data_IF_573581024166
#
_entry.id   IF_573581024166
#
_cell.length_a   1.000
_cell.length_b   1.000
_cell.length_c   1.000
_cell.angle_alpha   90.00
_cell.angle_beta   90.00
_cell.angle_gamma   90.00
#
_symmetry.space_group_name_H-M   'P 1'
#
loop_
_entity.id
_entity.type
_entity.pdbx_description
1 polymer ?
#
# COMPACT_ATOMS: atom_id res chain seq x y z
N UNK A 1 -1.87 -44.42 -19.53
CA UNK A 1 -1.06 -43.14 -19.71
C UNK A 1 -1.20 -43.29 -17.82
N UNK A 2 -0.06 -43.76 -17.53
CA UNK A 2 0.42 -43.43 -15.90
C UNK A 2 0.58 -42.13 -15.59
N UNK A 3 0.05 -41.30 -14.78
CA UNK A 3 -0.07 -39.77 -14.28
C UNK A 3 0.83 -39.88 -13.58
N UNK A 4 1.90 -38.86 -14.05
CA UNK A 4 3.17 -38.35 -12.83
C UNK A 4 2.29 -38.17 -11.57
N UNK A 5 2.77 -38.60 -10.57
CA UNK A 5 2.09 -38.31 -9.20
C UNK A 5 2.85 -36.72 -8.88
N UNK A 6 2.36 -35.61 -8.34
CA UNK A 6 3.22 -34.65 -7.93
C UNK A 6 4.00 -34.98 -6.85
N UNK A 7 5.55 -34.46 -6.69
CA UNK A 7 6.35 -34.22 -5.04
C UNK A 7 5.40 -34.39 -3.96
N UNK A 8 4.15 -33.51 -4.20
CA UNK A 8 3.70 -33.50 -2.81
C UNK A 8 2.51 -35.01 -2.63
N UNK A 9 1.92 -35.16 -3.95
CA UNK A 9 1.49 -36.78 -3.64
C UNK A 9 2.23 -37.64 -3.16
N UNK A 10 3.63 -38.12 -3.71
CA UNK A 10 4.69 -38.76 -3.54
C UNK A 10 5.51 -38.54 -1.89
N UNK A 11 4.99 -37.61 -1.53
CA UNK A 11 5.15 -37.59 -0.35
C UNK A 11 4.16 -37.65 0.95
N UNK A 12 3.20 -37.12 0.61
CA UNK A 12 2.24 -37.36 1.64
C UNK A 12 1.78 -39.56 1.69
N UNK A 13 1.73 -39.76 0.12
CA UNK A 13 1.49 -41.07 0.00
C UNK A 13 2.24 -42.31 1.20
N UNK A 14 3.64 -41.60 1.09
CA UNK A 14 4.62 -42.57 2.55
C UNK A 14 4.54 -42.11 3.68
N UNK A 15 3.65 -41.65 3.72
CA UNK A 15 3.17 -40.92 5.27
C UNK A 15 1.55 -42.32 5.73
N UNK A 16 1.07 -43.08 5.04
CA UNK A 16 -0.24 -43.51 4.85
C UNK A 16 -0.01 -44.86 5.76
N UNK A 17 0.98 -45.58 5.72
CA UNK A 17 0.85 -46.85 6.60
C UNK A 17 1.24 -47.20 8.08
N UNK A 18 2.23 -45.96 8.18
CA UNK A 18 2.56 -45.39 9.68
C UNK A 18 2.92 -44.19 9.72
N UNK A 19 1.93 -43.06 9.71
CA UNK A 19 2.26 -41.66 9.74
C UNK A 19 3.26 -41.21 10.59
N UNK A 20 3.33 -41.55 11.76
CA UNK A 20 4.27 -41.06 13.25
C UNK A 20 5.26 -41.79 12.95
N UNK A 21 6.04 -43.32 12.53
CA UNK A 21 7.30 -43.59 12.57
C UNK A 21 7.72 -43.19 11.11
N UNK A 22 6.97 -42.91 10.20
CA UNK A 22 7.43 -42.52 8.87
C UNK A 22 7.61 -40.87 8.60
N UNK A 23 6.81 -40.34 9.87
CA UNK A 23 6.90 -38.14 9.74
C UNK A 23 8.51 -38.15 10.55
N UNK A 24 8.46 -39.06 11.72
CA UNK A 24 9.83 -38.69 12.60
C UNK A 24 11.06 -39.25 11.93
N UNK A 25 11.24 -39.60 10.30
CA UNK A 25 12.46 -40.24 9.65
C UNK A 25 12.14 -38.95 8.46
N UNK A 26 11.29 -38.00 8.36
CA UNK A 26 11.45 -37.15 7.16
C UNK A 26 12.24 -35.92 7.34
N UNK A 27 13.20 -35.77 6.51
CA UNK A 27 14.04 -34.65 6.79
C UNK A 27 13.28 -33.24 6.14
N UNK A 28 13.81 -32.68 7.38
CA UNK A 28 13.20 -31.32 7.26
C UNK A 28 13.48 -30.72 6.01
N UNK A 29 14.21 -30.31 4.96
CA UNK A 29 14.40 -30.22 3.88
C UNK A 29 13.37 -30.76 3.28
N UNK A 30 12.98 -31.94 2.82
CA UNK A 30 12.13 -33.16 2.21
C UNK A 30 10.91 -31.61 2.29
N UNK A 31 10.19 -31.80 3.87
CA UNK A 31 9.15 -31.28 4.49
C UNK A 31 8.90 -29.84 3.90
N UNK A 32 10.60 -29.15 3.72
CA UNK A 32 10.50 -27.79 3.55
C UNK A 32 10.21 -27.50 1.55
N UNK A 33 10.87 -28.54 1.30
CA UNK A 33 10.73 -28.70 -0.37
C UNK A 33 9.24 -29.43 -0.73
N UNK A 34 8.51 -30.07 -0.29
CA UNK A 34 7.46 -29.91 -0.53
C UNK A 34 6.46 -29.42 -0.32
N UNK A 35 6.66 -28.63 0.87
CA UNK A 35 5.65 -27.17 0.76
C UNK A 35 5.73 -26.26 0.05
N UNK A 36 7.21 -25.79 -0.13
CA UNK A 36 7.54 -24.72 -1.46
C UNK A 36 6.88 -25.02 -2.52
N UNK A 37 6.25 -26.00 -3.04
CA UNK A 37 5.78 -26.65 -4.78
C UNK A 37 4.42 -26.54 -4.35
N UNK A 38 3.82 -26.67 -3.01
CA UNK A 38 2.70 -26.96 -3.22
C UNK A 38 1.45 -25.72 -3.17
N UNK A 39 0.26 -26.56 -4.41
CA UNK A 39 -0.84 -24.91 -4.05
C UNK A 39 -1.59 -24.85 -2.80
N UNK A 40 -1.64 -24.18 -2.31
CA UNK A 40 -2.41 -23.65 -0.85
C UNK A 40 -3.75 -24.83 -0.74
N UNK A 41 -4.47 -24.46 -1.50
CA UNK A 41 -5.88 -25.10 -1.23
C UNK A 41 -5.33 -26.61 -1.62
N UNK A 42 -4.28 -27.27 -2.24
CA UNK A 42 -4.18 -28.53 -2.19
C UNK A 42 -3.52 -29.41 -0.92
N UNK A 43 -2.26 -28.06 -0.38
CA UNK A 43 -1.97 -28.54 0.80
C UNK A 43 -2.85 -28.25 2.51
N UNK A 44 -3.73 -27.30 2.01
CA UNK A 44 -5.03 -27.93 3.06
C UNK A 44 -5.73 -28.59 2.89
N UNK A 45 -5.86 -29.24 1.89
CA UNK A 45 -6.91 -30.84 1.63
C UNK A 45 -5.85 -32.05 2.15
N UNK A 46 -4.90 -31.46 2.07
CA UNK A 46 -3.95 -33.03 2.20
C UNK A 46 -3.48 -33.19 3.79
N UNK A 47 -3.65 -32.06 4.63
CA UNK A 47 -3.75 -31.89 6.00
C UNK A 47 -5.08 -32.21 6.66
N UNK A 48 -5.90 -32.06 6.13
CA UNK A 48 -7.10 -32.83 6.55
C UNK A 48 -7.11 -34.43 6.94
N UNK A 49 -7.81 -34.61 8.03
CA UNK A 49 -7.55 -35.23 9.29
C UNK A 49 -6.44 -35.84 9.49
N UNK A 50 -5.82 -36.86 10.40
CA UNK A 50 -4.85 -37.90 10.99
C UNK A 50 -3.16 -37.16 10.45
N UNK A 51 -3.19 -37.53 9.53
CA UNK A 51 -1.60 -36.96 9.13
C UNK A 51 -1.08 -35.95 9.18
N UNK A 52 -2.11 -34.61 9.21
CA UNK A 52 -1.72 -33.20 9.67
C UNK A 52 -1.44 -33.40 11.09
N UNK A 53 -1.69 -33.69 11.63
CA UNK A 53 -1.31 -33.29 13.01
C UNK A 53 -0.24 -34.43 13.04
N UNK A 54 0.36 -35.37 12.96
CA UNK A 54 1.10 -36.44 13.07
C UNK A 54 2.40 -34.92 12.47
N UNK A 55 2.42 -34.86 11.39
CA UNK A 55 3.38 -33.71 10.51
C UNK A 55 3.74 -32.30 11.37
N UNK A 56 2.50 -31.76 11.98
CA UNK A 56 3.20 -30.52 12.97
C UNK A 56 3.67 -31.16 14.52
N UNK A 57 3.04 -32.18 14.70
CA UNK A 57 3.50 -32.67 16.48
C UNK A 57 5.22 -32.35 15.93
N UNK A 58 5.42 -33.61 15.02
CA UNK A 58 7.08 -33.96 14.63
C UNK A 58 7.76 -32.43 14.51
N UNK A 59 7.23 -31.82 13.50
CA UNK A 59 7.86 -30.64 12.94
C UNK A 59 7.90 -29.25 14.76
N UNK A 60 7.14 -29.49 15.37
CA UNK A 60 6.93 -28.92 17.12
C UNK A 60 8.19 -29.42 17.40
N UNK A 61 7.81 -30.75 17.62
CA UNK A 61 8.81 -31.54 18.78
C UNK A 61 10.76 -31.01 18.10
N UNK A 62 11.08 -31.31 16.72
CA UNK A 62 11.91 -30.47 16.10
C UNK A 62 12.38 -29.63 16.60
N UNK A 63 11.60 -28.29 16.51
CA UNK A 63 11.99 -26.65 16.50
C UNK A 63 12.90 -26.74 17.66
N UNK A 64 13.11 -27.35 18.51
CA UNK A 64 14.44 -26.98 19.47
C UNK A 64 15.35 -26.93 18.88
N UNK A 65 15.43 -28.33 17.96
CA UNK A 65 16.95 -28.56 16.97
C UNK A 65 17.07 -27.30 16.42
N UNK A 66 16.68 -26.38 15.78
CA UNK A 66 16.92 -25.03 15.26
C UNK A 66 16.75 -23.49 15.52
N UNK A 67 16.76 -23.99 17.17
CA UNK A 67 17.53 -22.28 17.60
C UNK A 67 18.62 -22.36 17.66
N UNK A 68 18.90 -21.00 17.27
CA UNK A 68 20.09 -20.88 17.70
C UNK A 68 20.66 -20.41 18.98
N UNK A 69 21.06 -20.94 18.72
CA UNK A 69 21.62 -21.15 21.34
C UNK A 69 22.61 -19.60 21.60
N UNK A 70 23.32 -19.06 20.84
CA UNK A 70 23.53 -17.21 20.94
C UNK A 70 22.99 -16.67 20.63
N UNK A 71 21.75 -16.68 20.00
CA UNK A 71 20.57 -15.37 19.52
C UNK A 71 19.67 -15.54 21.10
N UNK A 72 19.47 -16.89 21.37
CA UNK A 72 18.51 -17.52 22.46
C UNK A 72 19.19 -17.43 23.82
N UNK A 73 20.32 -16.99 24.08
CA UNK A 73 20.83 -16.40 25.38
C UNK A 73 20.63 -15.06 25.48
N UNK A 74 19.90 -15.11 27.13
CA UNK A 74 19.49 -14.31 27.72
C UNK A 74 18.07 -14.08 27.51
N UNK A 75 17.23 -14.95 26.87
CA UNK A 75 15.89 -14.97 26.14
C UNK A 75 15.18 -15.77 27.61
N UNK A 76 14.27 -15.37 28.31
CA UNK A 76 13.25 -16.16 28.89
C UNK A 76 11.91 -16.02 28.58
N UNK A 77 11.16 -16.72 28.12
CA UNK A 77 10.21 -16.21 27.25
C UNK A 77 9.65 -17.69 27.29
N UNK A 78 7.81 -17.58 27.18
CA UNK A 78 6.81 -18.57 26.67
C UNK A 78 6.12 -17.88 26.32
N UNK A 79 5.95 -18.85 24.86
CA UNK A 79 5.64 -18.77 23.54
C UNK A 79 4.44 -19.87 23.26
N UNK A 80 3.35 -19.33 23.27
CA UNK A 80 2.08 -20.46 23.36
C UNK A 80 1.99 -20.21 21.52
N UNK A 81 1.41 -21.48 21.19
CA UNK A 81 0.37 -21.82 19.46
C UNK A 81 -0.88 -22.34 19.36
N UNK A 82 -1.68 -21.91 19.12
CA UNK A 82 -2.91 -22.50 18.44
C UNK A 82 -3.26 -22.26 17.03
N UNK A 83 -3.25 -23.94 17.24
CA UNK A 83 -3.03 -24.63 15.15
C UNK A 83 -4.34 -25.04 15.28
N UNK A 84 -5.10 -24.37 14.03
CA UNK A 84 -6.35 -24.82 13.72
C UNK A 84 -6.06 -26.22 12.78
N UNK A 85 -7.00 -27.26 12.81
CA UNK A 85 -7.62 -28.22 11.70
C UNK A 85 -8.79 -27.33 11.13
N UNK A 86 -8.80 -28.01 10.01
CA UNK A 86 -10.29 -27.68 8.95
C UNK A 86 -11.37 -28.76 10.05
N UNK A 87 -11.65 -29.82 10.75
CA UNK A 87 -12.18 -30.09 11.45
C UNK A 87 -13.15 -29.05 12.76
N UNK A 88 -11.76 -28.14 12.67
CA UNK A 88 -12.00 -26.91 14.11
C UNK A 88 -11.34 -27.25 15.07
N UNK A 89 -10.17 -28.60 14.99
CA UNK A 89 -9.91 -28.56 16.07
C UNK A 89 -8.61 -28.00 16.58
N UNK A 90 -8.54 -27.90 17.37
CA UNK A 90 -7.10 -26.27 18.06
C UNK A 90 -6.18 -27.51 18.66
N UNK A 91 -5.22 -27.22 18.09
CA UNK A 91 -3.82 -28.11 18.93
C UNK A 91 -3.27 -26.81 19.59
N UNK A 92 -2.42 -27.32 20.70
CA UNK A 92 -2.32 -26.14 21.34
C UNK A 92 -0.87 -26.69 21.84
N UNK A 93 0.07 -25.76 21.57
CA UNK A 93 1.59 -25.90 21.70
C UNK A 93 2.21 -24.72 22.61
N UNK A 94 3.18 -25.00 23.39
CA UNK A 94 4.28 -23.86 24.50
C UNK A 94 5.27 -24.32 23.82
N UNK A 95 6.38 -23.26 23.61
CA UNK A 95 8.00 -22.87 23.53
C UNK A 95 8.15 -22.08 25.04
N UNK A 96 8.67 -22.84 25.80
CA UNK A 96 9.63 -22.24 26.69
C UNK A 96 11.26 -21.84 26.25
N UNK A 97 11.99 -20.57 26.24
CA UNK A 97 12.95 -20.13 26.36
C UNK A 97 13.63 -19.41 27.27
N UNK A 98 14.94 -20.22 27.87
CA UNK A 98 15.44 -20.50 28.87
C UNK A 98 16.67 -20.15 28.75
N UNK A 99 17.36 -19.08 28.89
CA UNK A 99 18.90 -18.68 28.48
C UNK A 99 19.90 -19.34 27.44
N UNK A 100 18.95 -19.89 26.18
CA UNK A 100 19.48 -20.40 25.01
C UNK A 100 18.63 -22.23 25.64
N UNK A 101 18.34 -22.39 26.07
CA UNK A 101 17.55 -23.31 26.62
C UNK A 101 16.50 -23.33 25.48
N UNK A 102 15.90 -24.16 24.98
CA UNK A 102 14.17 -24.35 24.49
C UNK A 102 13.80 -25.89 24.98
N UNK A 103 12.68 -25.89 25.42
CA UNK A 103 11.58 -27.41 25.73
C UNK A 103 10.19 -26.50 24.86
N UNK A 104 9.48 -27.49 24.85
CA UNK A 104 8.66 -27.61 24.02
C UNK A 104 7.28 -28.94 24.52
N UNK A 105 6.31 -28.68 24.07
CA UNK A 105 5.34 -29.21 24.72
C UNK A 105 3.71 -28.81 24.74
N UNK A 106 2.70 -29.62 25.39
CA UNK A 106 1.18 -28.77 24.88
C UNK A 106 0.89 -28.08 26.30
N UNK A 107 1.71 -28.37 28.17
CA UNK A 107 1.57 -27.63 29.05
C UNK A 107 3.10 -27.51 29.29
N UNK A 108 3.25 -26.49 29.10
CA UNK A 108 4.72 -25.65 30.44
C UNK A 108 4.48 -24.73 31.50
N UNK A 109 5.35 -24.65 32.55
CA UNK A 109 5.04 -23.34 33.64
C UNK A 109 5.67 -22.50 32.81
N UNK A 110 4.18 -21.50 33.21
CA UNK A 110 4.45 -20.22 32.69
C UNK A 110 3.19 -19.92 31.82
N UNK A 111 2.42 -18.53 32.11
CA UNK A 111 1.61 -18.03 31.18
C UNK A 111 2.70 -17.72 29.49
N UNK A 112 2.14 -18.22 28.85
CA UNK A 112 2.09 -17.39 27.49
C UNK A 112 2.39 -15.71 27.36
N UNK A 113 3.73 -15.23 27.20
CA UNK A 113 3.65 -13.54 26.84
C UNK A 113 3.45 -13.47 25.44
N UNK A 114 3.34 -14.28 24.64
CA UNK A 114 2.70 -14.12 22.96
C UNK A 114 1.74 -15.77 22.76
N UNK A 115 1.21 -15.38 22.45
CA UNK A 115 0.14 -16.75 21.66
C UNK A 115 0.14 -15.98 19.76
N UNK A 116 1.19 -17.42 18.82
CA UNK A 116 0.45 -16.99 18.05
C UNK A 116 -0.32 -18.11 16.97
N UNK A 117 -1.57 -17.66 16.44
CA UNK A 117 -2.16 -18.37 15.88
C UNK A 117 -2.45 -18.55 14.29
N UNK A 118 -2.60 -19.31 13.95
CA UNK A 118 -2.83 -19.92 12.08
C UNK A 118 -3.23 -21.15 12.04
N UNK A 119 -3.41 -21.97 10.77
CA UNK A 119 -3.58 -22.91 10.27
C UNK A 119 -2.64 -24.32 10.54
N UNK A 120 -2.85 -24.95 10.50
CA UNK A 120 -1.55 -26.29 10.09
C UNK A 120 -1.15 -26.12 9.17
N UNK A 121 -1.80 -26.15 8.27
CA UNK A 121 -0.84 -25.93 6.68
C UNK A 121 -0.19 -24.32 6.81
N UNK A 122 -0.91 -23.28 7.20
CA UNK A 122 0.15 -22.31 7.16
C UNK A 122 1.48 -21.84 8.22
N UNK A 123 0.72 -22.80 9.32
CA UNK A 123 2.25 -22.78 10.28
C UNK A 123 2.98 -23.79 9.50
N UNK A 124 2.85 -25.03 8.72
CA UNK A 124 4.07 -25.39 7.95
C UNK A 124 4.76 -24.74 7.11
N UNK A 125 3.81 -23.73 6.48
CA UNK A 125 4.08 -22.77 5.67
C UNK A 125 5.41 -21.98 6.26
N UNK A 126 5.24 -21.39 7.40
CA UNK A 126 5.82 -20.49 8.39
C UNK A 126 6.89 -21.63 9.00
N UNK A 127 6.80 -22.40 9.17
CA UNK A 127 8.13 -23.35 9.98
C UNK A 127 9.17 -23.89 9.25
N UNK A 128 8.77 -23.77 7.58
CA UNK A 128 9.38 -23.99 6.72
C UNK A 128 10.50 -23.23 5.85
N UNK A 129 9.97 -21.67 6.56
CA UNK A 129 10.37 -20.51 5.40
C UNK A 129 10.32 -20.23 4.24
N UNK A 130 8.80 -21.06 3.88
CA UNK A 130 8.49 -20.66 2.56
C UNK A 130 7.19 -19.52 3.18
N UNK A 131 6.82 -18.53 3.54
CA UNK A 131 6.18 -18.17 4.27
C UNK A 131 6.87 -16.66 4.46
N UNK A 132 6.16 -15.23 4.65
CA UNK A 132 6.65 -14.17 4.96
C UNK A 132 5.83 -13.91 6.18
N UNK A 133 6.30 -14.10 7.54
CA UNK A 133 5.78 -13.57 8.54
C UNK A 133 4.58 -12.27 8.86
N UNK A 134 5.35 -11.28 8.30
CA UNK A 134 4.78 -9.67 7.80
C UNK A 134 3.55 -10.01 6.81
N UNK A 135 3.49 -10.59 5.85
CA UNK A 135 2.65 -10.49 5.15
C UNK A 135 1.41 -11.41 5.39
N UNK A 136 1.73 -12.69 6.35
CA UNK A 136 1.00 -13.86 7.14
C UNK A 136 0.26 -12.52 8.33
N UNK A 137 0.78 -11.85 8.58
CA UNK A 137 -0.22 -11.16 9.85
C UNK A 137 -1.13 -9.95 8.91
N UNK A 138 -0.48 -8.98 7.70
CA UNK A 138 -1.31 -8.45 7.04
C UNK A 138 -2.22 -9.14 6.44
N UNK A 139 -2.23 -10.32 6.20
CA UNK A 139 -3.25 -10.92 5.15
C UNK A 139 -4.33 -11.74 6.22
N UNK A 140 -4.14 -11.70 7.41
CA UNK A 140 -4.13 -12.32 8.56
C UNK A 140 -4.68 -13.41 8.61
N UNK A 141 -3.63 -14.34 8.45
CA UNK A 141 -3.59 -15.59 8.27
C UNK A 141 -2.74 -15.88 9.76
N UNK A 142 -1.60 -15.16 9.84
CA UNK A 142 -1.24 -14.95 11.27
C UNK A 142 -1.60 -14.11 12.29
N UNK A 143 -2.34 -14.45 13.11
CA UNK A 143 -2.48 -13.66 14.41
C UNK A 143 -1.75 -13.94 15.82
N UNK A 144 -1.24 -12.69 15.98
CA UNK A 144 -0.72 -12.47 17.62
C UNK A 144 -1.18 -11.93 18.57
N UNK A 145 -1.62 -13.00 19.27
CA UNK A 145 -1.94 -12.15 20.68
C UNK A 145 -1.51 -12.45 21.85
N UNK A 146 -0.92 -10.72 22.24
CA UNK A 146 -0.08 -10.63 23.46
C UNK A 146 1.48 -9.63 22.86
N UNK A 147 2.44 -10.25 23.66
CA UNK A 147 3.76 -8.97 23.07
C UNK A 147 4.31 -9.44 21.72
N UNK A 148 3.72 -8.79 20.67
CA UNK A 148 3.96 -8.96 19.36
C UNK A 148 5.43 -8.46 19.36
N UNK A 149 6.58 -8.06 20.00
CA UNK A 149 7.90 -7.38 20.35
C UNK A 149 8.79 -9.04 20.17
N UNK A 150 7.65 -10.31 21.03
CA UNK A 150 8.26 -11.88 21.30
C UNK A 150 8.18 -12.07 19.94
N UNK A 151 7.09 -12.39 19.68
CA UNK A 151 6.64 -12.99 18.12
C UNK A 151 7.71 -12.53 17.38
N UNK A 152 8.49 -10.97 17.08
CA UNK A 152 8.77 -10.73 16.66
C UNK A 152 10.70 -11.18 16.40
N UNK A 153 11.07 -11.27 17.71
CA UNK A 153 12.49 -11.58 18.13
C UNK A 153 12.69 -12.94 18.19
N UNK A 154 11.53 -14.15 18.35
CA UNK A 154 11.21 -15.80 17.88
C UNK A 154 12.10 -15.84 16.37
N UNK A 155 11.44 -15.14 15.61
CA UNK A 155 12.01 -15.03 13.81
C UNK A 155 13.91 -14.75 14.00
N UNK A 156 14.23 -14.24 15.03
CA UNK A 156 15.78 -13.93 14.92
C UNK A 156 16.35 -15.53 15.98
N UNK A 157 15.58 -16.18 16.92
CA UNK A 157 15.96 -17.13 17.16
C UNK A 157 15.93 -18.78 16.79
N UNK A 158 15.44 -18.52 15.38
CA UNK A 158 15.55 -19.77 14.46
C UNK A 158 15.99 -19.86 13.33
N UNK A 159 17.33 -20.87 13.22
CA UNK A 159 17.49 -21.43 11.93
C UNK A 159 16.72 -22.07 11.17
N UNK A 160 15.80 -21.64 10.26
CA UNK A 160 14.94 -21.87 9.82
C UNK A 160 14.89 -22.80 8.56
N UNK A 161 14.68 -24.48 8.42
CA UNK A 161 15.22 -25.25 7.53
C UNK A 161 14.41 -24.36 6.29
N UNK A 162 14.81 -24.94 5.01
CA UNK A 162 14.28 -23.74 3.53
C UNK A 162 14.54 -25.43 2.46
N UNK A 163 13.82 -25.65 1.63
CA UNK A 163 13.76 -26.42 0.16
C UNK A 163 15.52 -25.98 -0.40
N UNK A 164 16.30 -24.85 -0.04
CA UNK A 164 17.44 -24.61 -0.92
C UNK A 164 18.92 -25.08 0.14
N UNK A 165 18.03 -25.60 1.44
CA UNK A 165 19.02 -25.68 2.90
C UNK A 165 18.65 -25.25 3.84
N UNK A 166 19.39 -25.38 5.14
CA UNK A 166 19.15 -24.28 6.32
C UNK A 166 19.74 -22.86 5.64
N UNK A 167 18.96 -21.67 5.93
CA UNK A 167 19.41 -20.46 5.50
C UNK A 167 19.36 -20.04 6.84
N UNK A 168 20.67 -19.28 7.28
CA UNK A 168 20.85 -17.97 7.47
C UNK A 168 19.89 -16.83 7.23
N UNK A 169 19.04 -16.61 8.74
CA UNK A 169 17.84 -15.39 7.83
C UNK A 169 18.65 -13.89 7.69
N UNK A 170 19.59 -13.63 6.52
CA UNK A 170 20.49 -13.03 6.46
C UNK A 170 20.31 -11.42 7.23
N UNK A 171 18.48 -11.14 7.24
CA UNK A 171 17.85 -10.03 7.80
C UNK A 171 16.97 -10.64 8.33
N UNK A 172 16.29 -10.84 9.79
CA UNK A 172 15.29 -11.13 10.26
C UNK A 172 14.12 -9.82 10.29
N UNK A 173 14.43 -8.55 9.80
CA UNK A 173 13.28 -7.81 9.37
C UNK A 173 13.26 -7.36 8.23
N UNK A 174 13.68 -8.35 6.91
CA UNK A 174 13.52 -8.41 5.49
C UNK A 174 12.22 -8.86 5.37
N UNK A 175 11.25 -7.95 4.54
CA UNK A 175 10.07 -8.02 4.28
C UNK A 175 9.46 -8.30 3.22
N UNK A 176 9.08 -8.96 2.21
CA UNK A 176 8.52 -8.79 0.56
C UNK A 176 8.09 -8.35 0.54
N UNK A 177 8.88 -6.88 0.07
CA UNK A 177 8.06 -5.66 -0.66
C UNK A 177 7.20 -5.91 -1.65
N UNK A 178 6.99 -6.77 -2.69
CA UNK A 178 6.00 -6.83 -3.84
C UNK A 178 4.98 -8.09 -3.11
N UNK A 179 5.38 -8.56 -2.75
CA UNK A 179 4.27 -9.51 -1.85
C UNK A 179 3.11 -7.97 -0.72
N UNK A 180 3.87 -7.84 -0.21
CA UNK A 180 3.11 -6.85 0.59
C UNK A 180 2.15 -6.07 -0.49
N UNK A 181 3.23 -5.28 -1.24
CA UNK A 181 2.41 -4.80 -2.46
C UNK A 181 1.03 -5.12 -3.10
N UNK A 182 1.24 -6.27 -3.57
CA UNK A 182 -0.22 -6.95 -4.53
C UNK A 182 -0.59 -7.57 -2.91
N UNK A 183 -0.68 -7.48 -1.75
CA UNK A 183 -2.02 -7.69 -0.64
C UNK A 183 -2.20 -6.31 -0.09
N UNK A 184 -1.89 -5.37 -0.19
CA UNK A 184 -2.20 -4.30 0.06
C UNK A 184 -3.76 -3.48 -0.98
N UNK A 185 -2.82 -4.13 -2.35
CA UNK A 185 -4.05 -3.85 -3.46
C UNK A 185 -5.74 -4.66 -3.35
N UNK A 186 -5.38 -5.99 -2.47
CA UNK A 186 -6.69 -6.64 -2.38
C UNK A 186 -7.11 -6.25 -1.01
N UNK A 187 -6.55 -5.67 -0.17
CA UNK A 187 -7.23 -5.64 1.56
C UNK A 187 -8.27 -3.85 1.57
N UNK A 188 -9.04 -3.90 1.67
CA UNK A 188 -9.76 -3.27 2.22
C UNK A 188 -8.91 -1.89 3.10
N UNK A 189 -8.81 -0.51 2.91
CA UNK A 189 -8.14 0.33 3.70
C UNK A 189 -8.20 0.00 5.51
N UNK A 190 -9.65 0.00 6.01
CA UNK A 190 -9.70 -0.23 7.47
C UNK A 190 -9.16 -1.38 7.73
N UNK A 191 -9.21 -2.32 7.04
CA UNK A 191 -8.77 -4.10 7.60
C UNK A 191 -7.54 -3.74 7.35
N UNK A 192 -7.30 -3.06 6.26
CA UNK A 192 -5.20 -2.90 6.77
C UNK A 192 -5.00 -2.27 7.92
N UNK A 193 -5.15 -1.27 8.11
CA UNK A 193 -5.56 -0.18 9.31
C UNK A 193 -5.80 -1.01 10.81
N UNK A 194 -6.33 -1.68 10.90
CA UNK A 194 -6.56 -2.93 11.91
C UNK A 194 -5.88 -3.82 11.89
N UNK A 195 -5.08 -4.34 11.07
CA UNK A 195 -4.28 -5.77 10.91
C UNK A 195 -2.78 -4.61 11.17
N UNK A 196 -2.76 -3.29 10.94
CA UNK A 196 -1.41 -2.47 11.03
C UNK A 196 -1.13 -2.19 12.87
N UNK A 197 -2.52 -2.58 13.64
CA UNK A 197 -2.61 -2.49 15.17
C UNK A 197 -1.59 -2.50 15.74
N UNK A 198 -0.75 -1.83 17.12
CA UNK A 198 -0.07 -2.24 17.85
C UNK A 198 1.64 -2.47 17.36
N UNK A 199 2.91 -3.54 17.56
CA UNK A 199 4.12 -3.23 17.34
C UNK A 199 4.31 -3.57 16.18
N UNK A 200 3.40 -4.53 15.48
CA UNK A 200 3.97 -4.83 14.26
C UNK A 200 3.65 -4.27 12.89
N UNK A 201 2.48 -3.40 12.80
CA UNK A 201 2.45 -2.17 12.01
C UNK A 201 3.73 -1.27 12.10
N UNK A 202 4.19 -1.21 13.10
CA UNK A 202 5.01 0.37 13.31
C UNK A 202 6.30 -0.72 12.68
N UNK A 203 6.97 -1.71 12.89
CA UNK A 203 7.76 -2.48 12.35
C UNK A 203 7.78 -2.69 10.90
N UNK A 204 6.52 -3.32 10.20
CA UNK A 204 6.55 -3.03 9.12
C UNK A 204 6.55 -1.95 8.29
N UNK A 205 6.18 -0.52 9.14
CA UNK A 205 6.42 0.79 8.44
C UNK A 205 8.24 0.85 8.36
N UNK A 206 8.53 0.50 9.85
CA UNK A 206 9.80 1.11 9.95
C UNK A 206 10.82 0.83 8.77
N UNK A 207 10.49 -0.61 8.58
CA UNK A 207 11.01 -1.65 7.04
C UNK A 207 10.85 -0.94 5.91
N UNK A 208 9.68 -0.58 5.72
CA UNK A 208 9.09 -0.01 4.40
C UNK A 208 10.03 1.52 4.47
N UNK A 209 10.25 2.40 5.42
CA UNK A 209 11.10 3.58 5.57
C UNK A 209 12.78 3.19 5.20
N UNK A 210 12.96 1.96 6.23
CA UNK A 210 14.47 1.95 5.85
C UNK A 210 15.07 1.45 4.62
N UNK A 211 14.02 0.84 3.50
CA UNK A 211 14.29 0.39 2.25
C UNK A 211 13.82 1.59 1.24
N UNK A 212 13.24 2.48 1.64
CA UNK A 212 12.72 3.35 0.69
C UNK A 212 13.92 4.41 -0.03
N UNK A 213 15.34 4.34 0.56
CA UNK A 213 16.49 4.60 -0.26
C UNK A 213 16.35 3.75 -1.78
N UNK A 214 16.35 2.55 -1.61
CA UNK A 214 16.32 1.75 -2.84
C UNK A 214 15.44 2.04 -3.66
N UNK A 215 14.39 2.93 -3.86
CA UNK A 215 13.55 3.16 -4.45
C UNK A 215 13.96 4.67 -5.38
N UNK A 216 14.80 5.13 -5.09
CA UNK A 216 14.94 6.76 -4.96
C UNK A 216 15.64 6.39 -6.70
N UNK A 217 15.31 6.84 -7.64
CA UNK A 217 16.23 6.70 -8.69
C UNK A 217 17.42 7.74 -8.91
N UNK A 218 18.23 7.46 -9.30
CA UNK A 218 20.02 7.94 -8.56
C UNK A 218 20.20 8.86 -9.73
N UNK A 219 19.68 9.16 -11.05
CA UNK A 219 20.03 9.75 -11.94
C UNK A 219 18.82 10.92 -11.84
N UNK A 220 17.65 10.52 -11.85
CA UNK A 220 16.97 11.84 -11.33
C UNK A 220 17.10 12.34 -10.03
N UNK A 221 17.54 12.15 -9.17
CA UNK A 221 17.87 12.28 -8.06
C UNK A 221 19.46 13.67 -8.10
N UNK A 222 20.19 13.03 -9.14
CA UNK A 222 21.28 13.72 -9.47
C UNK A 222 22.00 14.81 -8.76
N UNK A 223 20.86 15.83 -8.86
CA UNK A 223 21.21 17.16 -8.54
C UNK A 223 20.08 17.77 -7.25
N UNK A 224 19.68 16.53 -6.84
CA UNK A 224 18.73 17.03 -5.46
C UNK A 224 19.52 16.77 -4.28
N UNK A 225 19.58 18.19 -3.39
CA UNK A 225 19.60 18.42 -1.86
C UNK A 225 18.64 18.63 -1.28
N UNK A 226 17.71 17.40 -0.17
CA UNK A 226 16.67 17.69 0.15
C UNK A 226 16.58 16.90 1.36
N UNK A 227 15.91 17.33 2.44
CA UNK A 227 14.88 16.64 3.40
C UNK A 227 13.53 16.50 3.46
N UNK A 228 12.64 15.19 3.20
CA UNK A 228 11.78 14.81 3.32
C UNK A 228 11.14 14.86 4.77
N UNK A 229 10.50 15.04 5.59
CA UNK A 229 9.69 14.59 6.53
C UNK A 229 8.51 13.81 6.33
N UNK A 230 8.44 12.59 7.33
CA UNK A 230 7.04 12.06 7.26
C UNK A 230 6.41 11.77 8.60
N UNK A 231 5.64 11.89 8.92
CA UNK A 231 4.47 12.09 9.80
C UNK A 231 3.39 11.19 10.28
N UNK A 232 3.78 9.70 10.63
CA UNK A 232 2.73 8.49 10.43
C UNK A 232 2.18 8.89 11.55
N UNK A 233 0.71 8.78 11.52
CA UNK A 233 -0.13 8.58 12.78
C UNK A 233 -0.75 7.06 12.82
N UNK A 234 -0.31 6.79 14.04
CA UNK A 234 -1.03 5.14 14.10
C UNK A 234 -2.39 5.65 14.46
N UNK A 235 -3.01 4.82 14.92
CA UNK A 235 -4.82 4.83 15.11
C UNK A 235 -5.54 5.01 16.34
N UNK A 236 -4.35 5.57 17.33
CA UNK A 236 -4.42 6.01 18.28
C UNK A 236 -4.08 7.49 17.79
N UNK A 237 -3.97 7.61 17.00
CA UNK A 237 -3.42 9.39 16.39
C UNK A 237 -1.55 9.74 17.52
N UNK A 238 -0.97 8.67 17.76
CA UNK A 238 0.20 8.85 17.90
C UNK A 238 1.41 8.49 16.96
N UNK A 239 2.22 10.13 16.65
CA UNK A 239 2.72 10.55 15.56
C UNK A 239 4.21 9.67 15.76
N UNK A 240 4.21 9.14 14.79
CA UNK A 240 5.95 8.52 14.17
C UNK A 240 6.58 9.34 13.23
N UNK A 241 8.09 10.33 13.43
CA UNK A 241 8.78 10.84 12.70
C UNK A 241 9.93 10.14 12.01
N UNK A 242 9.82 10.59 10.83
CA UNK A 242 11.33 10.11 9.81
C UNK A 242 11.46 11.06 9.11
N UNK A 243 13.12 10.85 8.47
CA UNK A 243 12.99 11.55 7.93
C UNK A 243 13.91 10.68 6.62
N UNK A 244 13.83 11.08 5.26
CA UNK A 244 14.34 11.03 3.93
C UNK A 244 15.34 12.22 3.47
N UNK A 245 16.84 12.11 3.08
CA UNK A 245 17.51 12.57 2.76
C UNK A 245 17.77 12.30 1.31
N UNK A 246 17.78 12.79 0.37
CA UNK A 246 18.07 12.88 -1.10
C UNK A 246 19.69 13.70 -1.09
N UNK A 247 20.36 13.06 -1.34
CA UNK A 247 21.72 14.11 -1.88
C UNK A 247 22.58 13.56 -2.58
N UNK A 248 22.24 14.16 -3.88
CA UNK A 248 23.30 14.08 -4.99
C UNK A 248 23.30 12.70 -5.51
N UNK A 249 21.74 12.13 -5.87
CA UNK A 249 21.64 10.89 -6.04
C UNK A 249 21.40 9.42 -5.26
N UNK A 250 21.71 10.01 -3.97
CA UNK A 250 21.85 8.68 -2.88
C UNK A 250 21.16 9.50 -2.19
N UNK A 251 20.44 8.30 -1.54
CA UNK A 251 19.33 8.49 -0.53
C UNK A 251 19.87 7.54 0.90
N UNK A 252 19.23 8.39 2.39
CA UNK A 252 19.16 7.46 3.21
C UNK A 252 17.62 7.51 3.93
N UNK A 253 17.13 7.12 4.80
CA UNK A 253 15.80 7.31 5.40
C UNK A 253 15.75 6.57 6.76
N UNK A 254 14.78 6.83 8.19
CA UNK A 254 14.64 6.35 8.94
C UNK A 254 15.03 7.65 10.23
N UNK A 255 15.07 7.04 11.40
CA UNK A 255 14.77 7.94 12.40
C UNK A 255 16.25 8.54 12.93
N UNK A 256 16.89 8.28 12.57
CA UNK A 256 18.33 8.41 13.04
C UNK A 256 19.01 9.73 11.60
N UNK A 257 18.53 9.37 10.69
CA UNK A 257 18.63 10.61 9.51
C UNK A 257 18.56 12.15 10.12
N UNK A 258 19.58 12.66 9.82
CA UNK A 258 19.59 14.32 10.51
C UNK A 258 19.08 15.62 9.41
N UNK A 259 18.53 16.41 9.82
CA UNK A 259 18.26 17.62 9.20
C UNK A 259 16.87 17.88 8.99
N UNK A 260 16.98 19.14 8.35
CA UNK A 260 15.68 20.18 8.92
C UNK A 260 14.71 19.43 7.20
N UNK A 261 13.37 19.05 7.81
CA UNK A 261 12.74 18.90 6.66
C UNK A 261 12.02 19.74 5.75
N UNK A 262 12.17 20.49 4.65
CA UNK A 262 11.71 21.69 3.65
C UNK A 262 10.09 21.20 3.46
N UNK A 263 9.74 20.12 3.85
CA UNK A 263 8.53 19.40 3.36
C UNK A 263 8.01 18.03 4.42
N UNK A 264 7.05 18.07 4.90
CA UNK A 264 6.30 17.07 5.79
C UNK A 264 5.24 16.58 5.15
N UNK A 265 5.16 15.25 4.83
CA UNK A 265 3.74 14.44 4.59
C UNK A 265 3.14 13.49 6.15
N UNK A 266 2.23 14.06 5.98
CA UNK A 266 1.30 13.83 6.96
C UNK A 266 0.32 12.35 6.67
N UNK A 267 -0.05 11.70 7.36
CA UNK A 267 -0.67 10.49 7.06
C UNK A 267 -0.71 9.28 7.58
N UNK A 268 -2.19 8.43 8.01
CA UNK A 268 -1.64 7.54 8.81
C UNK A 268 -0.58 5.94 8.17
N UNK A 269 -0.39 4.78 8.98
CA UNK A 269 0.49 4.27 8.34
C UNK A 269 -0.03 3.41 7.74
N UNK A 270 -1.43 3.35 7.45
CA UNK A 270 -1.93 2.35 6.44
C UNK A 270 -1.99 2.76 4.87
N UNK A 271 -2.29 4.41 5.38
CA UNK A 271 -2.29 4.83 3.67
C UNK A 271 -0.99 5.13 3.49
N UNK A 272 -0.15 5.27 3.81
CA UNK A 272 1.30 5.14 3.61
C UNK A 272 1.71 4.03 3.35
N UNK A 273 1.15 3.08 3.68
CA UNK A 273 1.47 1.33 3.24
C UNK A 273 1.13 1.80 1.70
N UNK A 274 -0.16 2.18 1.57
CA UNK A 274 -1.23 2.37 0.55
C UNK A 274 0.11 3.20 -1.00
N UNK A 275 0.38 4.13 0.00
CA UNK A 275 1.12 5.32 -1.08
C UNK A 275 2.61 4.88 -1.36
N UNK A 276 2.95 4.31 -0.21
CA UNK A 276 4.50 3.69 -0.57
C UNK A 276 4.56 2.41 -1.40
N UNK A 277 3.61 1.73 -1.99
CA UNK A 277 3.33 0.70 -2.80
C UNK A 277 2.69 0.40 -4.35
N UNK A 278 2.70 2.10 -4.19
CA UNK A 278 2.17 2.47 -5.48
C UNK A 278 0.73 2.34 -5.51
N UNK A 279 -0.12 1.49 -4.50
CA UNK A 279 -1.80 1.71 -4.51
C UNK A 279 -2.40 2.55 -4.50
N UNK A 280 -1.98 3.75 -4.06
CA UNK A 280 -2.47 4.88 -3.45
C UNK A 280 -1.87 5.90 -4.81
N UNK A 281 -2.99 6.76 -4.76
CA UNK A 281 -2.88 8.24 -6.06
C UNK A 281 -2.35 9.10 -4.87
N UNK A 282 -1.58 9.84 -5.13
CA UNK A 282 -1.32 11.04 -3.79
C UNK A 282 -1.93 12.39 -4.05
N UNK A 283 -2.36 12.17 -5.25
CA UNK A 283 -3.27 13.80 -5.72
C UNK A 283 -4.88 13.61 -5.05
N UNK A 284 -5.54 12.32 -4.92
CA UNK A 284 -6.44 12.25 -3.92
C UNK A 284 -6.28 12.19 -2.92
N UNK A 285 -5.31 11.49 -2.51
CA UNK A 285 -5.28 11.35 -0.84
C UNK A 285 -5.06 12.91 -0.55
N UNK A 286 -4.40 13.64 -1.35
CA UNK A 286 -4.15 15.44 -0.52
C UNK A 286 -6.00 15.69 -0.64
N UNK A 287 -6.50 15.59 -1.94
CA UNK A 287 -8.11 15.81 -2.00
C UNK A 287 -8.53 15.63 -0.95
N UNK A 288 -8.81 14.15 -0.34
CA UNK A 288 -9.48 13.76 0.47
C UNK A 288 -9.10 13.94 1.75
N UNK A 289 -7.82 14.56 1.77
CA UNK A 289 -7.05 15.18 3.30
C UNK A 289 -7.10 14.06 4.08
N UNK A 290 -6.51 12.46 3.00
CA UNK A 290 -5.39 11.68 4.36
C UNK A 290 -4.04 12.05 4.12
N UNK A 291 -3.80 12.29 3.05
CA UNK A 291 -2.21 13.29 2.74
C UNK A 291 -2.52 14.64 3.08
N UNK A 292 -1.87 15.00 4.25
CA UNK A 292 -1.44 16.49 4.03
C UNK A 292 0.02 16.93 3.58
N UNK A 293 0.15 17.97 3.32
CA UNK A 293 1.59 18.61 2.90
C UNK A 293 1.43 19.76 3.88
N UNK A 294 2.68 19.35 4.52
CA UNK A 294 3.09 20.50 5.73
C UNK A 294 4.36 21.31 5.22
N UNK A 295 4.53 22.71 4.73
CA UNK A 295 5.97 23.18 4.05
C UNK A 295 5.80 23.44 2.72
N UNK A 296 7.39 23.14 2.07
CA UNK A 296 6.96 23.26 0.52
C UNK A 296 6.45 22.16 0.14
N UNK A 297 5.23 22.68 -0.46
CA UNK A 297 4.67 21.42 -1.16
C UNK A 297 5.10 21.30 -2.57
N UNK A 298 5.52 21.79 -3.48
CA UNK A 298 6.77 21.33 -4.93
C UNK A 298 7.62 20.26 -4.37
N UNK A 299 8.34 20.38 -3.51
CA UNK A 299 8.86 19.30 -3.12
C UNK A 299 8.30 17.75 -2.68
N UNK A 300 7.01 18.43 -2.10
CA UNK A 300 6.39 16.91 -2.23
C UNK A 300 6.00 15.67 -3.17
N UNK A 301 5.90 17.13 -4.76
CA UNK A 301 5.97 16.58 -5.97
C UNK A 301 7.05 16.17 -6.67
N UNK A 302 8.37 17.29 -6.67
CA UNK A 302 9.34 16.33 -6.91
C UNK A 302 9.22 15.43 -6.69
N UNK A 303 9.63 14.46 -4.97
CA UNK A 303 9.62 13.21 -4.52
C UNK A 303 8.80 12.05 -5.64
N UNK A 304 7.81 12.35 -5.40
CA UNK A 304 7.11 11.52 -6.65
C UNK A 304 7.73 11.24 -7.84
N UNK A 305 8.28 11.89 -8.48
CA UNK A 305 9.01 12.11 -9.48
C UNK A 305 10.55 11.03 -9.51
N UNK A 306 11.08 11.28 -8.35
CA UNK A 306 12.47 10.69 -7.76
C UNK A 306 12.14 8.89 -7.39
N UNK A 307 10.96 8.57 -7.66
CA UNK A 307 10.42 7.25 -6.46
C UNK A 307 10.23 6.31 -7.69
N UNK A 308 11.11 5.37 -7.70
CA UNK A 308 10.49 3.73 -8.52
C UNK A 308 9.92 2.38 -7.76
N UNK A 309 8.58 2.85 -7.61
CA UNK A 309 8.28 2.18 -6.10
C UNK A 309 7.57 0.66 -7.42
N UNK A 310 8.01 -0.70 -6.20
CA UNK A 310 7.47 -1.96 -6.55
C UNK A 310 6.16 -1.95 -6.18
N UNK A 311 5.28 -2.37 -6.94
CA UNK A 311 4.14 -2.86 -7.33
C UNK A 311 3.53 -4.01 -7.65
N UNK A 312 2.47 -4.69 -7.63
CA UNK A 312 1.75 -5.83 -7.87
C UNK A 312 2.06 -6.21 -9.71
N UNK A 313 2.28 -5.01 -9.90
CA UNK A 313 2.36 -4.97 -11.73
C UNK A 313 3.76 -4.64 -12.00
N UNK A 314 4.73 -4.75 -11.09
CA UNK A 314 6.42 -4.36 -11.46
C UNK A 314 6.31 -2.87 -10.66
N UNK A 315 7.66 -1.99 -11.45
CA UNK A 315 8.09 -0.84 -10.79
C UNK A 315 7.01 0.21 -11.69
N UNK A 316 6.00 0.91 -10.79
CA UNK A 316 5.22 2.27 -11.03
C UNK A 316 5.83 3.81 -11.26
N UNK A 317 5.29 4.55 -11.59
CA UNK A 317 5.47 6.08 -11.72
C UNK A 317 4.24 6.34 -10.17
N UNK A 318 4.97 6.76 -9.99
CA UNK A 318 3.57 7.17 -8.47
C UNK A 318 3.18 8.40 -8.96
N UNK A 319 1.70 8.52 -9.00
CA UNK A 319 1.63 10.32 -9.29
C UNK A 319 1.67 10.85 -10.82
N UNK A 320 1.47 9.61 -11.63
CA UNK A 320 0.94 10.14 -12.97
C UNK A 320 -0.09 10.87 -12.94
N UNK A 321 -0.35 12.19 -13.74
CA UNK A 321 -1.67 12.76 -13.19
C UNK A 321 -2.84 11.87 -14.11
N UNK A 322 -2.07 11.27 -15.26
CA UNK A 322 -3.02 10.30 -16.00
C UNK A 322 -3.58 9.12 -15.19
N UNK A 323 -3.18 8.51 -13.91
CA UNK A 323 -3.53 7.87 -13.54
C UNK A 323 -4.95 8.31 -12.52
N UNK A 324 -4.99 9.37 -12.40
CA UNK A 324 -5.94 10.12 -11.45
C UNK A 324 -7.69 9.15 -12.14
N UNK A 325 -7.78 8.73 -10.63
CA UNK A 325 -9.45 7.87 -10.80
C UNK A 325 -10.45 9.38 -10.41
N UNK A 326 -11.24 9.58 -11.67
CA UNK A 326 -12.13 10.14 -12.16
C UNK A 326 -13.29 10.36 -11.49
N UNK A 327 -14.16 8.73 -10.93
CA UNK A 327 -14.98 8.81 -10.42
C UNK A 327 -14.79 8.81 -8.62
N UNK A 328 -13.70 8.70 -8.30
CA UNK A 328 -13.15 9.12 -7.05
C UNK A 328 -12.81 10.67 -6.96
N UNK A 329 -12.58 10.91 -7.65
CA UNK A 329 -12.55 12.72 -7.71
C UNK A 329 -13.79 13.53 -7.62
N UNK A 330 -15.15 13.02 -8.09
CA UNK A 330 -16.50 13.18 -8.32
C UNK A 330 -17.09 13.18 -7.58
N UNK A 331 -16.69 12.23 -6.66
CA UNK A 331 -17.03 11.51 -4.80
C UNK A 331 -16.70 12.41 -4.15
N UNK A 332 -15.64 12.69 -3.79
CA UNK A 332 -14.54 13.75 -3.01
C UNK A 332 -15.21 15.05 -3.14
N UNK A 333 -15.45 15.45 -4.48
CA UNK A 333 -15.87 16.68 -4.46
C UNK A 333 -17.11 17.08 -4.30
N UNK A 334 -18.14 16.18 -4.08
CA UNK A 334 -19.70 15.85 -3.72
C UNK A 334 -19.60 15.56 -2.17
N UNK A 335 -18.61 15.44 -1.31
CA UNK A 335 -19.47 15.02 -0.22
C UNK A 335 -18.28 15.85 0.60
N UNK A 336 -17.04 16.66 0.37
CA UNK A 336 -15.85 17.37 0.77
C UNK A 336 -16.86 19.26 0.63
N UNK A 337 -16.71 19.62 2.21
CA UNK A 337 -16.96 21.07 2.02
C UNK A 337 -16.51 21.92 1.58
N UNK A 338 -16.50 23.09 1.12
CA UNK A 338 -16.48 23.95 0.43
C UNK A 338 -14.80 24.73 0.84
N UNK A 339 -14.66 24.66 2.19
CA UNK A 339 -13.14 24.72 2.77
C UNK A 339 -12.60 24.22 2.83
N UNK A 340 -12.80 22.91 3.17
CA UNK A 340 -11.81 21.98 2.89
C UNK A 340 -11.03 21.68 1.64
N UNK A 341 -12.24 21.75 0.55
CA UNK A 341 -11.69 21.67 -0.96
C UNK A 341 -10.76 22.97 -1.16
N UNK A 342 -11.22 24.17 -0.71
CA UNK A 342 -10.26 25.07 -0.70
C UNK A 342 -8.79 25.01 -0.21
N UNK A 343 -8.90 24.55 0.94
CA UNK A 343 -7.73 24.19 1.85
C UNK A 343 -6.67 23.26 0.69
N UNK A 344 -7.46 22.22 0.75
CA UNK A 344 -6.59 21.26 -0.27
C UNK A 344 -5.97 21.41 -1.43
N UNK A 345 -6.90 22.62 -2.45
CA UNK A 345 -6.43 23.16 -3.52
C UNK A 345 -5.87 24.10 -3.83
N UNK A 346 -5.22 24.49 -2.37
CA UNK A 346 -4.18 25.95 -2.30
C UNK A 346 -2.48 25.22 -3.01
N UNK A 347 -2.27 24.39 -2.46
CA UNK A 347 -0.91 23.36 -3.33
C UNK A 347 -0.90 23.20 -4.82
N UNK A 348 0.52 22.85 -5.30
CA UNK A 348 0.27 22.35 -6.64
C UNK A 348 -0.32 21.16 -6.66
N UNK A 349 -0.80 20.36 -6.15
CA UNK A 349 -1.66 19.49 -6.43
C UNK A 349 -2.63 19.49 -7.37
N UNK A 350 -3.24 21.25 -7.18
CA UNK A 350 -4.14 21.75 -8.06
C UNK A 350 -4.06 21.64 -9.23
N UNK A 351 -2.66 22.09 -9.69
CA UNK A 351 -2.56 22.31 -11.25
C UNK A 351 -2.24 20.70 -11.91
N UNK A 352 -1.31 20.05 -10.73
CA UNK A 352 -1.83 18.46 -11.42
C UNK A 352 -3.12 18.16 -11.91
N UNK A 353 -4.55 18.38 -11.03
CA UNK A 353 -5.27 17.82 -11.43
C UNK A 353 -5.98 19.18 -12.52
N UNK A 354 -6.26 20.24 -12.41
CA UNK A 354 -6.68 20.98 -13.91
C UNK A 354 -6.27 20.97 -14.91
N UNK A 355 -4.97 20.32 -15.22
CA UNK A 355 -3.96 19.77 -16.16
C UNK A 355 -4.78 18.56 -16.36
N UNK A 356 -4.74 17.68 -15.34
CA UNK A 356 -5.55 16.19 -16.26
C UNK A 356 -6.65 16.66 -16.74
N UNK A 357 -7.78 17.81 -15.92
CA UNK A 357 -8.82 17.82 -15.88
C UNK A 357 -8.97 18.36 -18.08
N UNK A 358 -8.09 19.33 -17.90
CA UNK A 358 -8.06 20.44 -19.27
C UNK A 358 -7.38 18.95 -20.17
N UNK A 359 -6.30 18.32 -20.25
CA UNK A 359 -6.08 17.09 -20.90
C UNK A 359 -6.99 15.87 -21.46
N UNK A 360 -7.89 15.71 -20.59
CA UNK A 360 -9.48 14.81 -20.47
C UNK A 360 -10.25 15.36 -21.44
N UNK A 361 -10.36 17.14 -21.65
CA UNK A 361 -11.90 17.70 -21.43
C UNK A 361 -12.13 17.46 -23.56
N UNK A 362 -10.91 17.47 -24.08
CA UNK A 362 -11.39 17.05 -25.49
C UNK A 362 -12.52 15.64 -25.58
N UNK A 363 -12.00 14.83 -24.34
CA UNK A 363 -12.62 13.44 -24.75
C UNK A 363 -14.40 13.55 -24.08
N UNK A 364 -14.13 14.19 -23.53
CA UNK A 364 -15.35 14.87 -22.86
C UNK A 364 -16.84 15.44 -24.39
N UNK A 365 -15.91 16.00 -25.24
CA UNK A 365 -17.14 17.05 -26.22
C UNK A 365 -18.15 15.59 -26.26
N UNK A 366 -19.73 15.95 -26.87
CA UNK A 366 -20.49 15.60 -27.58
C UNK A 366 -20.53 16.25 -28.92
N UNK A 367 -19.63 15.32 -29.68
CA UNK A 367 -19.48 15.76 -31.05
C UNK A 367 -20.76 16.41 -32.37
N UNK A 368 -21.73 15.25 -32.01
CA UNK A 368 -22.84 15.76 -32.35
C UNK A 368 -23.24 17.64 -31.97
N UNK A 369 -23.71 17.55 -30.46
CA UNK A 369 -24.03 18.88 -29.87
C UNK A 369 -23.69 19.72 -30.00
N UNK A 370 -21.71 19.93 -30.48
CA UNK A 370 -20.83 20.72 -31.21
C UNK A 370 -20.81 21.29 -31.98
N UNK A 371 -21.55 20.60 -33.09
CA UNK A 371 -22.09 20.96 -34.83
C UNK A 371 -21.88 22.26 -34.54
N UNK A 372 -21.91 23.03 -35.45
CA UNK A 372 -22.00 24.76 -35.50
C UNK A 372 -21.98 25.88 -34.42
N UNK A 373 -21.15 24.84 -33.36
CA UNK A 373 -20.38 25.91 -32.33
C UNK A 373 -18.20 25.92 -32.26
N UNK A 374 -18.31 26.98 -32.75
CA UNK A 374 -17.12 27.31 -33.28
C UNK A 374 -16.90 28.40 -31.88
N UNK A 375 -15.92 28.19 -31.40
CA UNK A 375 -15.29 29.82 -30.65
C UNK A 375 -13.83 29.29 -29.64
N UNK A 376 -13.20 29.95 -29.14
CA UNK A 376 -12.18 29.73 -27.99
C UNK A 376 -12.41 30.17 -26.73
N UNK A 377 -12.61 29.55 -25.62
CA UNK A 377 -12.87 29.43 -24.03
C UNK A 377 -11.28 29.78 -23.81
N UNK A 378 -11.26 31.09 -22.80
CA UNK A 378 -10.33 31.37 -22.08
C UNK A 378 -10.86 31.16 -20.52
N UNK A 379 -10.01 30.21 -19.95
CA UNK A 379 -10.51 29.79 -18.44
C UNK A 379 -9.64 30.28 -17.71
N UNK A 380 -9.84 31.38 -16.73
CA UNK A 380 -9.20 31.96 -15.44
C UNK A 380 -9.13 31.41 -14.42
N UNK A 381 -9.04 30.00 -13.56
CA UNK A 381 -9.00 29.64 -12.18
C UNK A 381 -8.16 30.22 -11.21
N UNK A 382 -8.62 30.93 -10.16
CA UNK A 382 -8.04 31.48 -9.33
C UNK A 382 -7.77 30.75 -7.78
N UNK A 383 -6.98 31.35 -6.89
CA UNK A 383 -6.50 30.79 -6.26
C UNK A 383 -5.34 29.99 -5.73
N UNK A 384 -4.64 30.46 -6.73
CA UNK A 384 -2.88 30.17 -6.77
C UNK A 384 -2.04 30.89 -6.87
N UNK A 385 -0.91 30.63 -6.53
CA UNK A 385 0.28 31.64 -6.36
C UNK A 385 1.00 32.93 -6.94
N UNK A 386 -0.33 32.75 -8.16
CA UNK A 386 -0.53 33.78 -9.23
C UNK A 386 -1.83 34.63 -9.03
N UNK A 387 -1.98 35.43 -10.26
CA UNK A 387 -3.81 36.49 -10.79
C UNK A 387 -4.68 34.63 -10.72
N UNK A 388 -4.50 34.12 -11.96
CA UNK A 388 -4.85 32.96 -12.08
C UNK A 388 -3.98 32.44 -12.76
N UNK A 389 -4.48 30.75 -13.21
CA UNK A 389 -4.15 29.65 -13.90
C UNK A 389 -4.93 30.14 -15.17
N UNK A 390 -4.39 30.43 -15.85
CA UNK A 390 -4.86 30.05 -17.86
C UNK A 390 -5.07 28.53 -18.56
N UNK A 391 -5.76 28.39 -18.73
CA UNK A 391 -6.31 27.70 -19.83
C UNK A 391 -6.63 27.66 -20.95
N UNK A 392 -6.64 27.49 -22.25
CA UNK A 392 -7.45 27.57 -23.59
C UNK A 392 -8.13 26.81 -24.22
N UNK A 393 -8.73 26.52 -24.92
CA UNK A 393 -10.42 25.33 -25.17
C UNK A 393 -10.54 25.92 -26.78
N UNK A 394 -10.21 25.55 -27.59
CA UNK A 394 -11.07 25.99 -28.84
C UNK A 394 -11.52 24.55 -29.38
N UNK A 395 -13.04 25.20 -29.63
CA UNK A 395 -14.52 24.38 -30.30
C UNK A 395 -14.06 24.50 -31.69
N UNK A 396 -14.26 23.93 -32.51
CA UNK A 396 -13.82 24.13 -34.16
C UNK A 396 -13.90 22.72 -34.73
N UNK A 397 -15.59 23.18 -35.54
CA UNK A 397 -16.02 21.58 -36.34
C UNK A 397 -15.99 20.45 -35.53
N UNK A 398 -16.91 20.46 -34.48
CA UNK A 398 -17.27 19.24 -33.56
C UNK A 398 -15.78 18.68 -33.03
N UNK A 399 -15.01 19.59 -32.89
CA UNK A 399 -13.64 19.10 -32.30
C UNK A 399 -13.09 19.88 -31.27
N UNK A 400 -12.59 19.50 -29.79
CA UNK A 400 -12.01 20.80 -29.08
C UNK A 400 -10.48 20.12 -28.77
N UNK A 401 -9.60 21.40 -28.88
CA UNK A 401 -8.48 21.36 -28.58
C UNK A 401 -8.31 21.95 -27.55
N UNK A 402 -7.12 22.07 -26.42
CA UNK A 402 -6.42 21.98 -25.35
C UNK A 402 -5.11 22.89 -25.61
N UNK A 403 -4.77 23.82 -24.52
CA UNK A 403 -3.69 23.75 -24.97
C UNK A 403 -3.06 25.68 -25.32
N UNK A 404 -1.81 25.95 -25.59
CA UNK A 404 -1.57 26.99 -25.63
C UNK A 404 -1.84 27.61 -26.85
N UNK A 405 -2.92 28.14 -27.11
CA UNK A 405 -3.58 28.46 -28.63
C UNK A 405 -3.58 29.94 -28.80
N UNK A 406 -2.91 30.47 -29.76
CA UNK A 406 -2.63 31.75 -30.14
C UNK A 406 -4.24 32.24 -31.16
N UNK A 407 -4.13 33.62 -30.53
CA UNK A 407 -5.71 34.64 -31.12
C UNK A 407 -6.28 34.58 -29.90
N UNK A 408 -7.59 35.55 -30.04
CA UNK A 408 -8.12 36.09 -28.97
C UNK A 408 -9.56 35.79 -28.42
N UNK A 409 -9.90 35.06 -27.63
CA UNK A 409 -10.69 34.26 -26.68
C UNK A 409 -12.05 34.89 -27.23
N UNK A 410 -12.95 34.27 -27.90
CA UNK A 410 -14.40 34.25 -27.77
C UNK A 410 -15.01 34.65 -26.55
N UNK A 411 -14.70 33.61 -25.41
CA UNK A 411 -15.66 34.02 -24.22
C UNK A 411 -13.94 33.45 -23.02
N UNK A 412 -14.08 34.96 -22.11
CA UNK A 412 -13.18 34.40 -21.05
C UNK A 412 -14.15 33.73 -19.64
N UNK A 413 -14.00 32.64 -19.06
CA UNK A 413 -14.60 32.68 -17.65
C UNK A 413 -13.85 32.63 -16.65
N UNK A 414 -14.22 32.79 -15.74
CA UNK A 414 -13.44 33.04 -14.62
C UNK A 414 -13.92 32.64 -13.11
N UNK A 415 -13.15 31.50 -13.08
CA UNK A 415 -14.09 31.03 -11.52
C UNK A 415 -12.62 30.46 -10.44
N UNK A 416 -13.31 30.29 -9.19
CA UNK A 416 -11.98 29.67 -8.34
C UNK A 416 -12.04 27.94 -8.38
N UNK A 417 -10.80 27.38 -8.37
CA UNK A 417 -10.84 26.59 -8.34
C UNK A 417 -11.93 25.13 -7.78
N UNK A 418 -12.35 25.58 -6.83
CA UNK A 418 -14.07 24.66 -6.13
C UNK A 418 -14.68 24.81 -6.66
N UNK A 419 -14.87 25.79 -7.20
CA UNK A 419 -16.72 25.88 -8.13
C UNK A 419 -16.23 25.57 -9.21
N UNK A 420 -14.65 25.48 -10.21
CA UNK A 420 -14.50 24.64 -11.03
C UNK A 420 -14.66 23.73 -11.21
N UNK A 421 -13.64 23.27 -10.38
CA UNK A 421 -13.92 21.68 -10.13
C UNK A 421 -15.89 20.98 -10.15
N UNK A 422 -16.28 21.61 -9.08
CA UNK A 422 -17.68 21.45 -9.13
C UNK A 422 -18.52 21.51 -10.40
N UNK A 423 -18.23 22.35 -11.15
CA UNK A 423 -18.99 22.71 -12.57
C UNK A 423 -18.16 21.57 -13.03
N UNK A 424 -17.06 20.92 -13.60
CA UNK A 424 -16.86 19.65 -13.96
C UNK A 424 -17.30 18.15 -14.18
N UNK A 425 -17.38 18.17 -12.29
CA UNK A 425 -17.93 17.07 -12.30
C UNK A 425 -19.60 16.99 -12.15
N UNK A 426 -19.94 18.15 -12.26
CA UNK A 426 -21.28 18.15 -12.41
C UNK A 426 -22.18 18.36 -10.87
N UNK A 427 -21.07 18.68 -9.96
CA UNK A 427 -21.91 19.18 -8.20
C UNK A 427 -22.01 20.78 -8.56
N UNK A 428 -22.52 21.02 -9.63
CA UNK A 428 -22.87 22.68 -9.11
C UNK A 428 -23.55 22.94 -10.84
N UNK A 429 -24.17 23.65 -11.34
CA UNK A 429 -25.20 24.17 -12.57
C UNK A 429 -24.47 25.12 -12.58
N UNK A 430 -23.52 25.35 -14.41
CA UNK A 430 -23.02 26.11 -14.56
C UNK A 430 -24.13 27.58 -14.73
N UNK A 431 -25.09 27.52 -15.26
CA UNK A 431 -26.05 28.79 -14.94
C UNK A 431 -26.36 29.36 -13.79
N UNK A 432 -27.18 28.15 -12.53
CA UNK A 432 -26.81 28.34 -11.04
C UNK A 432 -25.66 29.54 -11.06
N UNK A 433 -24.49 29.15 -11.31
CA UNK A 433 -23.22 29.66 -10.48
C UNK A 433 -22.87 31.20 -11.18
N UNK A 434 -23.31 30.76 -12.18
CA UNK A 434 -23.28 32.50 -12.96
C UNK A 434 -24.26 33.31 -12.29
N UNK A 435 -25.74 32.73 -12.15
CA UNK A 435 -26.59 33.89 -11.56
C UNK A 435 -26.70 34.50 -10.01
N UNK A 436 -25.65 33.56 -9.55
CA UNK A 436 -25.44 33.88 -8.01
C UNK A 436 -23.80 35.13 -7.96
N UNK A 437 -23.53 35.52 -8.96
CA UNK A 437 -22.31 35.95 -9.89
C UNK A 437 -21.39 35.47 -9.09
N UNK A 438 -20.88 34.12 -8.39
CA UNK A 438 -19.55 33.15 -8.42
C UNK A 438 -18.70 32.64 -9.42
N UNK A 439 -19.84 32.58 -11.06
CA UNK A 439 -18.71 32.62 -12.16
C UNK A 439 -18.75 33.84 -13.09
N UNK A 440 -17.93 34.25 -13.36
CA UNK A 440 -17.81 35.26 -14.21
C UNK A 440 -17.70 35.08 -15.63
N UNK A 441 -18.40 35.49 -16.28
CA UNK A 441 -18.48 35.48 -18.03
C UNK A 441 -18.30 36.53 -18.92
N UNK A 442 -17.24 36.71 -19.53
CA UNK A 442 -17.00 37.94 -21.06
C UNK A 442 -16.98 37.95 -21.91
N UNK A 443 -17.83 38.47 -23.05
CA UNK A 443 -17.19 38.02 -24.51
C UNK A 443 -19.03 37.51 -24.88
N UNK A 444 -18.65 36.43 -25.31
CA UNK A 444 -19.98 36.44 -26.42
C UNK A 444 -20.59 35.42 -25.21
N UNK A 445 -21.66 36.20 -24.78
CA UNK A 445 -22.73 35.28 -23.91
C UNK A 445 -23.81 33.97 -24.82
N UNK A 446 -23.64 34.01 -25.91
CA UNK A 446 -24.58 33.22 -26.46
C UNK A 446 -23.56 31.77 -27.05
N UNK A 447 -22.06 32.15 -27.29
CA UNK A 447 -21.50 30.99 -27.35
C UNK A 447 -21.05 30.84 -26.04
N UNK A 448 -21.16 31.37 -24.72
CA UNK A 448 -20.92 30.64 -23.41
C UNK A 448 -22.15 29.62 -22.94
N UNK A 449 -23.07 30.06 -23.24
CA UNK A 449 -24.67 29.22 -23.16
C UNK A 449 -24.46 27.78 -23.12
N UNK A 450 -23.96 27.61 -24.20
CA UNK A 450 -23.74 26.33 -25.07
C UNK A 450 -23.04 25.27 -24.69
N UNK A 451 -21.74 26.08 -23.76
CA UNK A 451 -20.97 25.36 -23.52
C UNK A 451 -21.22 24.07 -22.46
N UNK A 452 -22.45 24.35 -21.74
CA UNK A 452 -22.67 23.07 -20.71
C UNK A 452 -23.62 22.00 -21.34
N UNK A 453 -23.96 22.59 -22.74
CA UNK A 453 -24.53 21.45 -23.31
C UNK A 453 -23.48 20.10 -24.61
N UNK A 454 -22.89 20.72 -24.83
CA UNK A 454 -21.98 20.01 -25.84
C UNK A 454 -21.22 18.99 -24.96
N UNK A 455 -20.25 19.63 -23.74
CA UNK A 455 -19.73 18.93 -22.73
C UNK A 455 -20.65 17.43 -22.06
N UNK A 456 -19.71 16.45 -22.30
CA UNK A 456 -20.62 15.44 -21.04
C UNK A 456 -20.08 15.29 -20.06
N UNK A 457 -20.60 15.57 -18.57
CA UNK A 457 -20.20 15.16 -17.59
C UNK A 457 -20.31 13.50 -17.03
N UNK A 458 -18.20 13.61 -16.77
CA UNK A 458 -17.95 12.10 -16.49
C UNK A 458 -19.54 11.93 -14.92
N UNK A 459 -20.03 10.38 -15.38
CA UNK A 459 -20.44 9.86 -13.79
C UNK A 459 -19.37 9.33 -13.16
N UNK A 460 -19.92 8.99 -11.97
CA UNK A 460 -19.22 8.36 -10.73
C UNK A 460 -18.99 7.13 -10.51
#
# INVERSE_FOLDING_TARGET
MAGHLSKLDEFFLRLTEDPSAEAANVDAVEIAAAVAGADRDELRARLRGGIGKVLVDEVIRRLPEYVDPVAAAGVSQVIGWHLFGEDGVVDRFVLRFDDGAVSVGRELDGDPSVTLRLGMADFLVLATGNGDPATMVLSGVLRIEGDAGVALDLVRLLRIPSAKGVVEVDDPRAVDVTGIAALIGEIEPRKLAERLRGPVGRIVVDEVIRRLPEYVDPVAAAEVDRVIGWHLLDERGAGHRFLLRIENGRASAGRDVEGVPSVTLRLGMADFLVLATGNGDPATMVLSGVLRIEGDAEVALDLVRLLRIPSAKGVVEVGDPRAVDVGKVIRLVASTSDRELKERLRGPVRQILLDEIFRRMPAYLNTRRAAGVDGMVAWQITGGTGRYDEYRTRIAGGKATVGDLPGKPSVTIRTDAVLFFKLVTGNLNPVKAFLWRKLSVRGDLVFASRLPAIFTIPQA
#
